data_IF_459605244690
#
_entry.id   IF_459605244690
#
_cell.length_a   1.000
_cell.length_b   1.000
_cell.length_c   1.000
_cell.angle_alpha   90.00
_cell.angle_beta   90.00
_cell.angle_gamma   90.00
#
_symmetry.space_group_name_H-M   'P 1'
#
loop_
_entity.id
_entity.type
_entity.pdbx_description
1 polymer ?
#
# COMPACT_ATOMS: atom_id res chain seq x y z
N UNK A 1 -26.90 -2.09 -14.14
CA UNK A 1 -26.26 -2.34 -15.74
C UNK A 1 -25.87 -4.75 -15.03
N UNK A 2 -26.10 -5.10 -15.84
CA UNK A 2 -25.49 -6.72 -15.48
C UNK A 2 -24.18 -7.29 -15.50
N UNK A 3 -23.34 -6.28 -17.00
CA UNK A 3 -22.13 -6.24 -17.07
C UNK A 3 -20.84 -4.74 -17.12
N UNK A 4 -20.08 -4.80 -16.62
CA UNK A 4 -18.94 -3.89 -16.66
C UNK A 4 -19.38 -2.99 -18.03
N UNK A 5 -19.24 -3.50 -18.82
CA UNK A 5 -19.52 -2.65 -20.25
C UNK A 5 -20.94 -2.19 -20.22
N UNK A 6 -21.88 -2.65 -19.85
CA UNK A 6 -23.56 -2.40 -19.61
C UNK A 6 -23.21 -1.15 -18.61
N UNK A 7 -22.41 -0.76 -18.02
CA UNK A 7 -22.34 0.06 -16.53
C UNK A 7 -21.94 1.44 -17.52
N UNK A 8 -20.44 0.74 -18.16
CA UNK A 8 -19.50 2.05 -19.01
C UNK A 8 -20.17 2.68 -20.27
N UNK A 9 -21.44 1.81 -20.65
CA UNK A 9 -21.98 2.34 -21.77
C UNK A 9 -23.61 3.13 -21.15
N UNK A 10 -23.67 3.33 -20.08
CA UNK A 10 -24.89 3.31 -19.67
C UNK A 10 -26.16 2.98 -20.07
N UNK A 11 -26.07 1.74 -20.62
CA UNK A 11 -26.76 0.64 -21.60
C UNK A 11 -27.37 1.23 -22.89
N UNK A 12 -25.97 1.86 -23.35
CA UNK A 12 -26.30 2.40 -24.64
C UNK A 12 -25.19 1.83 -25.22
N UNK A 13 -24.65 1.92 -26.62
CA UNK A 13 -23.78 1.14 -27.91
C UNK A 13 -22.41 1.88 -27.61
N UNK A 14 -22.35 3.18 -26.94
CA UNK A 14 -21.01 4.06 -26.72
C UNK A 14 -20.63 4.25 -25.13
N UNK A 15 -19.13 4.32 -25.06
CA UNK A 15 -18.66 4.74 -24.00
C UNK A 15 -19.19 5.89 -23.37
N UNK A 16 -19.73 6.12 -22.33
CA UNK A 16 -20.35 6.50 -21.79
C UNK A 16 -19.88 7.71 -20.57
N UNK A 17 -19.14 7.30 -20.10
CA UNK A 17 -17.80 7.70 -19.11
C UNK A 17 -16.57 8.42 -19.51
N UNK A 18 -16.13 9.32 -18.02
CA UNK A 18 -14.82 10.04 -18.33
C UNK A 18 -13.72 9.47 -17.73
N UNK A 19 -13.94 8.29 -16.65
CA UNK A 19 -13.19 7.77 -16.01
C UNK A 19 -13.62 6.38 -15.19
N UNK A 20 -13.11 5.43 -15.09
CA UNK A 20 -13.44 4.52 -14.12
C UNK A 20 -13.38 3.89 -12.92
N UNK A 21 -13.70 3.90 -12.12
CA UNK A 21 -13.18 3.80 -10.35
C UNK A 21 -13.43 1.82 -9.97
N UNK A 22 -12.32 1.90 -10.01
CA UNK A 22 -12.88 -0.05 -9.88
C UNK A 22 -12.76 -0.18 -8.01
N UNK A 23 -13.68 -0.73 -8.01
CA UNK A 23 -13.48 -0.87 -6.29
C UNK A 23 -14.49 -2.76 -6.20
N UNK A 24 -13.04 -3.71 -6.49
CA UNK A 24 -13.95 -5.13 -6.17
C UNK A 24 -14.26 -5.74 -4.77
N UNK A 25 -13.76 -5.10 -3.54
CA UNK A 25 -13.68 -5.40 -2.67
C UNK A 25 -15.21 -5.80 -1.73
N UNK A 26 -15.81 -5.45 -2.27
CA UNK A 26 -17.47 -5.99 -1.80
C UNK A 26 -18.37 -6.98 -2.84
N UNK A 27 -17.80 -8.05 -2.43
CA UNK A 27 -18.31 -9.46 -2.48
C UNK A 27 -17.58 -10.35 -1.72
N UNK A 28 -18.21 -11.86 -2.08
CA UNK A 28 -18.00 -13.45 -1.66
C UNK A 28 -17.18 -13.66 -2.44
N UNK A 29 -15.79 -13.47 -2.95
CA UNK A 29 -14.58 -14.45 -3.35
C UNK A 29 -13.92 -15.77 -2.86
N UNK A 30 -13.15 -16.42 -3.87
CA UNK A 30 -12.55 -17.96 -3.04
C UNK A 30 -11.02 -17.33 -2.56
N UNK A 31 -10.41 -17.85 -2.14
CA UNK A 31 -9.41 -17.93 -1.72
C UNK A 31 -8.08 -19.05 -2.44
N UNK A 32 -7.57 -18.53 -2.97
CA UNK A 32 -6.01 -19.80 -3.78
C UNK A 32 -5.25 -20.71 -2.90
N UNK A 33 -4.91 -21.34 -3.60
CA UNK A 33 -4.14 -22.25 -3.05
C UNK A 33 -3.19 -21.76 -1.69
N UNK A 34 -2.44 -20.50 -1.93
CA UNK A 34 -1.74 -19.77 -1.44
C UNK A 34 -2.52 -18.73 0.10
N UNK A 35 -3.69 -18.88 -0.15
CA UNK A 35 -4.64 -18.20 0.88
C UNK A 35 -4.92 -16.85 0.33
N UNK A 36 -4.60 -16.49 -1.19
CA UNK A 36 -5.02 -15.16 -1.52
C UNK A 36 -6.44 -14.93 -1.33
N UNK A 37 -6.95 -13.73 -1.32
CA UNK A 37 -8.37 -13.70 -1.58
C UNK A 37 -8.09 -13.06 -3.19
N UNK A 38 -8.82 -13.77 -3.49
CA UNK A 38 -9.00 -13.41 -5.10
C UNK A 38 -10.38 -13.03 -5.76
N UNK A 39 -9.88 -11.72 -5.25
CA UNK A 39 -10.66 -9.95 -5.44
C UNK A 39 -10.20 -10.19 -6.93
N UNK A 40 -11.38 -9.76 -7.60
CA UNK A 40 -11.88 -9.75 -9.31
C UNK A 40 -10.81 -8.50 -9.97
N UNK A 41 -10.17 -8.06 -9.26
CA UNK A 41 -9.51 -6.37 -9.69
C UNK A 41 -8.89 -6.91 -11.11
N UNK A 42 -8.40 -7.66 -11.42
CA UNK A 42 -8.20 -8.44 -12.80
C UNK A 42 -8.98 -8.21 -13.93
N UNK A 43 -10.24 -8.73 -13.93
CA UNK A 43 -11.35 -9.07 -14.40
C UNK A 43 -12.24 -7.48 -14.51
N UNK A 44 -11.77 -7.24 -13.51
CA UNK A 44 -13.12 -5.90 -13.91
C UNK A 44 -11.83 -5.06 -14.35
N UNK A 45 -10.99 -4.60 -14.56
CA UNK A 45 -9.65 -3.95 -15.51
C UNK A 45 -9.96 -4.18 -16.73
N UNK A 46 -9.92 -5.69 -17.04
CA UNK A 46 -9.70 -6.37 -18.43
C UNK A 46 -11.14 -6.14 -19.02
N UNK A 47 -12.34 -6.08 -18.67
CA UNK A 47 -14.04 -6.10 -18.69
C UNK A 47 -13.78 -4.53 -18.86
N UNK A 48 -13.05 -3.76 -18.44
CA UNK A 48 -13.11 -2.04 -18.37
C UNK A 48 -12.51 -1.78 -19.89
N UNK A 49 -11.52 -2.48 -19.75
CA UNK A 49 -10.18 -2.51 -21.23
C UNK A 49 -10.57 -2.90 -22.49
N UNK A 50 -11.69 -3.88 -22.20
CA UNK A 50 -12.14 -4.46 -23.62
C UNK A 50 -13.55 -3.72 -24.00
N UNK A 51 -13.94 -2.73 -23.04
CA UNK A 51 -14.93 -2.02 -23.58
C UNK A 51 -14.31 -0.48 -24.13
N UNK A 52 -13.04 0.18 -23.61
CA UNK A 52 -12.65 1.30 -24.41
C UNK A 52 -11.77 0.96 -25.20
N UNK A 53 -11.27 -0.33 -25.74
CA UNK A 53 -10.88 -1.04 -26.93
C UNK A 53 -12.02 -0.80 -27.82
N UNK A 54 -13.06 -1.43 -28.03
CA UNK A 54 -14.22 -1.44 -28.52
C UNK A 54 -14.82 -0.11 -28.73
N UNK A 55 -14.30 1.10 -27.97
CA UNK A 55 -14.80 2.08 -27.96
C UNK A 55 -13.83 3.64 -28.69
N UNK A 56 -13.15 2.61 -28.85
CA UNK A 56 -11.63 3.29 -29.43
C UNK A 56 -11.14 4.54 -28.66
N UNK A 57 -11.38 4.54 -27.69
CA UNK A 57 -11.62 5.44 -26.40
C UNK A 57 -10.59 4.97 -24.82
N UNK A 58 -9.69 5.47 -24.52
CA UNK A 58 -9.45 4.62 -23.44
C UNK A 58 -9.34 6.08 -22.35
N UNK A 59 -9.66 5.61 -21.12
CA UNK A 59 -10.45 6.53 -19.78
C UNK A 59 -9.09 6.45 -18.52
N UNK A 60 -9.13 7.46 -17.60
CA UNK A 60 -8.40 7.55 -16.28
C UNK A 60 -9.19 5.96 -15.42
N UNK A 61 -8.36 4.97 -15.11
CA UNK A 61 -8.69 4.10 -14.17
C UNK A 61 -8.22 3.98 -13.10
N UNK A 62 -8.82 4.16 -11.68
CA UNK A 62 -8.20 3.74 -10.06
C UNK A 62 -9.02 2.84 -10.17
N UNK A 63 -7.78 1.64 -9.36
CA UNK A 63 -7.69 0.26 -8.87
C UNK A 63 -8.08 0.04 -7.78
N UNK A 64 -9.01 0.39 -6.48
CA UNK A 64 -8.79 0.02 -5.28
C UNK A 64 -7.39 -0.96 -4.92
N UNK A 65 -6.70 -0.39 -4.23
CA UNK A 65 -5.64 -1.10 -3.50
C UNK A 65 -4.30 -1.28 -4.21
N UNK A 66 -3.58 -3.16 -4.28
CA UNK A 66 -2.79 -3.60 -5.01
C UNK A 66 -3.72 -3.71 -6.45
N UNK A 67 -3.00 -3.99 -7.39
CA UNK A 67 -3.03 -3.95 -8.51
C UNK A 67 -3.74 -5.86 -8.89
N UNK A 68 -3.29 -6.72 -8.68
CA UNK A 68 -4.03 -7.79 -8.18
C UNK A 68 -3.35 -8.55 -7.19
N UNK A 69 -3.62 -9.90 -6.73
CA UNK A 69 -3.20 -11.03 -5.77
C UNK A 69 -2.20 -11.78 -6.48
N UNK A 70 -2.25 -11.87 -8.01
CA UNK A 70 -0.77 -12.44 -8.64
C UNK A 70 0.01 -11.41 -8.94
N UNK A 71 1.37 -11.12 -9.02
CA UNK A 71 2.08 -10.64 -9.77
C UNK A 71 1.66 -10.82 -11.13
N UNK A 72 1.64 -11.65 -12.26
CA UNK A 72 1.50 -11.80 -13.76
C UNK A 72 0.73 -11.40 -13.77
N UNK A 73 -0.61 -11.31 -13.05
CA UNK A 73 -2.07 -10.67 -13.29
C UNK A 73 -1.71 -8.80 -13.10
N UNK A 74 -1.01 -8.52 -11.88
CA UNK A 74 -0.87 -7.51 -11.81
C UNK A 74 0.00 -6.82 -12.50
N UNK A 75 1.08 -7.18 -13.44
CA UNK A 75 2.06 -6.69 -14.10
C UNK A 75 1.55 -6.92 -15.55
N UNK A 76 0.77 -8.00 -15.97
CA UNK A 76 -0.31 -7.83 -16.85
C UNK A 76 -1.13 -6.46 -17.24
N UNK A 77 -1.79 -5.99 -16.12
CA UNK A 77 -2.78 -4.72 -16.09
C UNK A 77 -1.64 -3.43 -15.87
N UNK A 78 -0.42 -3.42 -15.55
CA UNK A 78 0.32 -2.24 -15.68
C UNK A 78 0.43 -2.46 -16.96
N UNK A 79 1.21 -3.33 -17.55
CA UNK A 79 1.60 -3.33 -19.43
C UNK A 79 0.39 -2.86 -19.92
N UNK A 80 -0.56 -3.10 -19.75
CA UNK A 80 -1.82 -2.80 -20.61
C UNK A 80 -2.35 -1.62 -20.52
N UNK A 81 -2.28 -1.03 -19.35
CA UNK A 81 -2.20 0.32 -19.61
C UNK A 81 -1.33 1.03 -19.95
N UNK A 82 0.05 1.12 -20.12
CA UNK A 82 1.17 1.79 -20.66
C UNK A 82 0.89 1.48 -21.81
N UNK A 83 1.20 0.28 -22.66
CA UNK A 83 0.27 -0.36 -23.87
C UNK A 83 -0.62 0.90 -24.76
N UNK A 84 -1.84 1.06 -23.88
CA UNK A 84 -3.03 1.58 -24.25
C UNK A 84 -2.73 3.37 -24.16
N UNK A 85 -2.11 3.82 -23.46
CA UNK A 85 -1.76 5.27 -22.48
C UNK A 85 -2.83 5.52 -21.62
N UNK A 86 -3.22 4.60 -20.80
CA UNK A 86 -4.45 4.66 -19.75
C UNK A 86 -3.67 5.26 -18.62
N UNK A 87 -3.98 6.25 -18.10
CA UNK A 87 -3.74 6.84 -16.92
C UNK A 87 -3.89 5.58 -16.02
N UNK A 88 -3.16 5.21 -15.25
CA UNK A 88 -3.06 4.17 -14.08
C UNK A 88 -3.04 4.84 -13.01
N UNK A 89 -4.23 4.55 -11.82
CA UNK A 89 -3.87 5.00 -10.65
C UNK A 89 -4.12 3.89 -9.80
N UNK A 90 -3.65 3.54 -8.38
CA UNK A 90 -3.84 2.48 -7.50
C UNK A 90 -3.05 2.67 -6.43
N UNK A 91 -3.48 1.83 -4.98
CA UNK A 91 -2.73 2.09 -4.03
C UNK A 91 -3.44 2.20 -2.72
N UNK A 92 -2.98 2.38 -1.72
CA UNK A 92 -3.61 2.47 0.00
C UNK A 92 -3.60 3.89 0.07
N UNK A 93 -4.42 4.14 1.27
CA UNK A 93 -4.90 5.23 1.54
C UNK A 93 -4.36 5.83 2.28
N UNK A 94 -3.40 4.89 3.61
CA UNK A 94 -2.42 5.01 4.39
C UNK A 94 -1.46 5.99 4.14
N UNK A 95 -0.59 5.96 3.03
CA UNK A 95 0.21 7.00 2.79
C UNK A 95 0.59 8.58 2.58
N UNK A 96 -1.41 8.33 2.22
CA UNK A 96 -1.15 10.13 2.31
C UNK A 96 -2.36 10.42 3.74
N UNK A 97 -1.96 9.66 4.74
CA UNK A 97 -2.24 9.97 5.82
C UNK A 97 -1.60 11.11 6.61
N UNK A 98 -2.00 12.02 7.48
CA UNK A 98 -0.77 12.69 8.44
C UNK A 98 0.09 11.98 9.12
N UNK A 99 1.17 12.53 8.82
CA UNK A 99 2.23 11.94 9.52
C UNK A 99 2.17 12.62 10.66
N UNK A 100 2.50 11.95 12.17
CA UNK A 100 3.32 12.93 13.38
C UNK A 100 4.04 11.68 14.38
N UNK A 101 5.19 12.33 14.63
CA UNK A 101 5.21 13.84 14.20
C UNK A 101 5.68 13.92 12.93
N UNK A 102 5.24 15.46 12.09
CA UNK A 102 5.75 15.77 10.46
C UNK A 102 7.40 15.02 10.24
N UNK A 103 7.24 14.18 9.15
CA UNK A 103 8.53 13.54 8.73
C UNK A 103 8.07 13.80 7.02
N UNK A 104 9.58 14.23 6.53
CA UNK A 104 10.11 14.20 5.19
C UNK A 104 11.32 13.95 5.40
N UNK A 105 11.44 12.59 4.36
CA UNK A 105 12.39 12.36 3.78
C UNK A 105 12.87 13.05 2.93
N UNK A 106 14.13 13.95 3.10
CA UNK A 106 14.81 14.98 1.58
C UNK A 106 15.69 13.51 0.98
N UNK A 107 14.71 13.71 -0.76
CA UNK A 107 15.22 13.02 -2.01
C UNK A 107 16.64 12.91 -2.34
N UNK A 108 17.12 11.34 -2.49
CA UNK A 108 18.86 11.47 -2.27
C UNK A 108 19.67 10.81 -1.00
N UNK A 109 18.52 10.99 -0.15
CA UNK A 109 19.43 10.34 1.60
C UNK A 109 19.16 8.98 1.16
N UNK A 110 20.74 8.81 1.51
CA UNK A 110 20.81 7.10 2.05
C UNK A 110 20.38 6.54 3.42
N UNK A 111 19.50 5.48 3.01
CA UNK A 111 18.46 4.96 4.40
C UNK A 111 19.35 3.32 3.80
N UNK A 112 19.26 2.93 5.61
CA UNK A 112 20.16 1.42 5.62
C UNK A 112 18.78 0.72 5.87
N UNK A 113 18.13 1.06 6.30
CA UNK A 113 17.16 0.13 7.61
C UNK A 113 15.83 0.82 7.44
N UNK A 114 14.54 0.15 7.02
CA UNK A 114 13.47 0.84 7.83
C UNK A 114 12.31 -0.41 8.19
N UNK A 115 11.48 0.22 8.91
CA UNK A 115 10.49 -0.85 9.35
C UNK A 115 9.18 -0.43 9.14
N UNK A 116 8.06 -0.69 8.70
CA UNK A 116 6.82 0.12 8.93
C UNK A 116 5.48 -1.16 9.57
N UNK A 117 4.70 -0.90 10.57
CA UNK A 117 4.20 -1.64 11.52
C UNK A 117 2.79 -1.06 11.71
N UNK A 118 1.63 -2.30 11.80
CA UNK A 118 0.26 -2.08 11.19
C UNK A 118 -0.19 -3.15 12.37
N UNK A 119 -1.25 -3.11 12.62
CA UNK A 119 -1.87 -4.22 13.67
C UNK A 119 -3.29 -4.95 12.67
N UNK A 120 -3.53 -5.05 11.48
CA UNK A 120 -4.18 -6.06 10.69
C UNK A 120 -3.51 -7.51 10.50
N UNK A 121 -4.26 -7.88 9.71
CA UNK A 121 -4.14 -9.57 9.07
C UNK A 121 -3.45 -9.61 8.01
N UNK A 122 -2.93 -10.59 7.99
CA UNK A 122 -2.26 -11.35 6.65
C UNK A 122 -2.82 -10.38 4.95
N UNK A 123 -1.69 -10.85 4.53
CA UNK A 123 -2.45 -10.03 3.16
C UNK A 123 -2.89 -8.33 3.03
N UNK A 124 -4.07 -8.58 3.25
CA UNK A 124 -4.71 -7.43 3.43
C UNK A 124 -4.10 -5.94 4.22
N UNK A 125 -3.98 -6.16 5.26
CA UNK A 125 -2.72 -5.27 5.38
C UNK A 125 -1.58 -4.93 5.49
N UNK A 126 -0.76 -6.43 5.23
CA UNK A 126 0.46 -6.32 4.88
C UNK A 126 0.79 -5.43 3.71
N UNK A 127 0.01 -4.72 2.42
CA UNK A 127 -0.19 -4.60 1.79
C UNK A 127 -0.28 -2.67 1.82
N UNK A 128 -1.32 -2.68 2.57
CA UNK A 128 -1.39 -1.19 3.24
C UNK A 128 0.16 -0.70 3.71
N UNK A 129 0.72 -1.32 4.66
CA UNK A 129 2.32 -0.94 5.53
C UNK A 129 3.53 -1.13 4.35
N UNK A 130 3.44 -1.71 3.14
CA UNK A 130 4.22 -1.82 1.98
C UNK A 130 4.02 -0.75 1.35
N UNK A 131 2.94 -0.36 1.10
CA UNK A 131 2.71 1.06 0.43
C UNK A 131 3.45 1.95 1.92
N UNK A 132 3.34 1.75 2.68
CA UNK A 132 3.49 2.91 4.22
C UNK A 132 5.43 3.22 3.69
N UNK A 133 5.74 2.05 3.66
CA UNK A 133 7.41 1.55 3.69
C UNK A 133 7.77 2.20 2.25
N UNK A 134 7.24 1.74 1.40
CA UNK A 134 8.13 1.90 0.15
C UNK A 134 7.53 3.70 -0.25
N UNK A 135 6.35 4.29 0.17
CA UNK A 135 6.05 5.62 0.03
C UNK A 135 7.15 6.67 0.63
N UNK A 136 7.73 6.41 1.81
CA UNK A 136 8.50 6.91 2.66
C UNK A 136 10.25 6.94 2.24
N UNK A 137 10.39 6.01 1.81
CA UNK A 137 11.62 5.02 0.53
C UNK A 137 12.06 5.10 -0.69
N UNK A 138 10.81 5.46 -1.34
CA UNK A 138 11.29 5.69 -2.49
C UNK A 138 11.90 6.60 -3.41
N UNK A 139 12.26 7.42 -3.03
CA UNK A 139 13.20 8.75 -2.81
C UNK A 139 14.31 8.57 -2.34
N UNK A 140 14.98 7.59 -1.52
CA UNK A 140 16.03 7.56 -1.40
C UNK A 140 17.44 7.30 -2.27
N UNK A 141 18.50 7.20 -2.34
CA UNK A 141 19.77 7.23 -3.15
C UNK A 141 19.94 5.68 -2.89
N UNK A 142 20.00 5.78 -4.92
CA UNK A 142 19.98 4.31 -5.51
C UNK A 142 18.76 3.40 -5.10
N UNK A 143 17.67 4.48 -4.81
CA UNK A 143 15.98 3.51 -4.67
C UNK A 143 15.82 3.05 -5.92
N UNK A 144 15.60 1.29 -5.62
CA UNK A 144 15.04 0.51 -6.66
C UNK A 144 14.35 -0.87 -5.82
N UNK A 145 13.89 -1.87 -6.54
CA UNK A 145 13.20 -2.72 -5.96
C UNK A 145 13.66 -3.62 -5.04
N UNK A 146 12.40 -4.76 -5.00
CA UNK A 146 13.55 -6.17 -4.16
C UNK A 146 13.98 -6.90 -4.52
N UNK A 147 15.34 -7.61 -3.96
CA UNK A 147 15.68 -9.01 -4.73
C UNK A 147 15.47 -10.45 -3.88
N UNK A 148 14.93 -10.23 -2.60
CA UNK A 148 14.28 -11.17 -1.78
C UNK A 148 13.48 -10.79 -1.23
N UNK A 149 12.46 -11.80 -0.60
CA UNK A 149 11.36 -11.35 0.58
C UNK A 149 11.26 -13.03 1.27
N UNK A 150 11.22 -12.86 2.77
CA UNK A 150 10.35 -13.87 3.52
C UNK A 150 9.90 -13.09 4.51
N UNK A 151 8.50 -14.37 4.41
CA UNK A 151 7.36 -14.41 5.40
C UNK A 151 7.81 -15.28 6.80
N UNK A 152 7.86 -14.46 8.09
CA UNK A 152 8.09 -15.27 9.19
C UNK A 152 6.85 -14.88 10.20
N UNK A 153 6.66 -15.77 10.96
CA UNK A 153 5.54 -15.16 11.98
C UNK A 153 6.20 -16.34 13.56
N UNK A 154 5.67 -16.18 15.13
CA UNK A 154 6.07 -16.45 15.81
C UNK A 154 7.23 -16.63 16.33
N UNK A 155 7.96 -17.85 16.47
CA UNK A 155 9.43 -17.99 17.23
C UNK A 155 10.75 -17.58 16.04
N UNK A 156 10.21 -18.29 14.84
CA UNK A 156 10.75 -17.77 13.63
C UNK A 156 10.94 -16.47 13.36
N UNK A 157 10.45 -15.55 13.25
CA UNK A 157 10.41 -14.13 12.92
C UNK A 157 10.96 -13.48 14.41
N UNK A 158 10.59 -13.86 16.02
CA UNK A 158 12.08 -13.88 17.00
C UNK A 158 12.92 -14.04 16.56
N UNK A 159 13.37 -15.34 16.51
CA UNK A 159 15.03 -15.72 15.98
C UNK A 159 15.40 -15.09 14.93
N UNK A 160 14.98 -14.79 13.77
CA UNK A 160 15.54 -13.71 13.01
C UNK A 160 15.76 -12.33 13.29
N UNK A 161 15.02 -12.04 14.45
CA UNK A 161 15.57 -10.86 15.00
C UNK A 161 16.79 -10.88 16.07
N UNK A 162 17.00 -11.84 16.66
CA UNK A 162 18.47 -12.33 17.42
C UNK A 162 18.92 -12.76 16.61
N UNK A 163 19.38 -12.93 15.42
CA UNK A 163 20.10 -13.09 14.29
C UNK A 163 20.60 -11.79 13.69
N UNK A 164 19.94 -10.87 14.10
CA UNK A 164 19.97 -9.17 13.40
C UNK A 164 19.65 -9.13 12.18
N UNK A 165 18.25 -10.53 11.38
CA UNK A 165 17.67 -9.75 9.87
C UNK A 165 16.63 -8.74 10.25
N UNK A 166 16.36 -8.38 11.34
CA UNK A 166 15.54 -7.35 11.41
C UNK A 166 16.03 -6.62 13.15
N UNK A 167 15.67 -5.28 13.52
CA UNK A 167 16.38 -4.67 14.78
C UNK A 167 14.91 -4.08 14.93
N UNK A 168 15.13 -4.96 16.77
CA UNK A 168 13.66 -4.52 17.47
C UNK A 168 14.05 -3.12 17.97
N UNK A 169 15.10 -2.63 18.08
CA UNK A 169 15.11 -1.01 18.27
C UNK A 169 14.86 -0.30 17.56
N UNK A 170 14.55 -0.16 15.90
CA UNK A 170 14.10 0.50 15.10
C UNK A 170 12.43 0.49 15.26
N UNK A 171 11.93 -1.04 15.11
CA UNK A 171 10.40 -0.98 15.52
C UNK A 171 10.25 -0.32 16.65
N UNK A 172 10.68 -0.24 17.39
CA UNK A 172 10.38 0.01 19.15
C UNK A 172 10.66 2.02 18.53
N UNK A 173 11.61 2.25 18.14
CA UNK A 173 11.61 3.81 17.54
C UNK A 173 9.85 4.20 16.49
N UNK A 174 9.90 3.25 16.01
CA UNK A 174 8.38 3.32 15.45
C UNK A 174 7.16 3.62 16.08
N UNK A 175 6.88 2.47 16.93
CA UNK A 175 6.01 2.20 17.75
C UNK A 175 6.01 3.66 18.72
N UNK A 176 7.21 3.83 19.38
CA UNK A 176 7.57 5.30 20.13
C UNK A 176 6.73 6.59 19.30
N UNK A 177 6.77 6.93 18.37
CA UNK A 177 6.03 7.99 17.50
C UNK A 177 4.33 7.38 17.53
N UNK A 178 4.07 6.34 18.07
CA UNK A 178 2.19 6.28 18.16
C UNK A 178 1.88 6.14 19.37
N UNK A 179 2.62 5.62 20.52
CA UNK A 179 1.92 5.06 21.65
C UNK A 179 2.11 6.62 22.61
N UNK A 180 3.18 7.22 22.54
CA UNK A 180 4.56 7.94 22.60
C UNK A 180 5.18 7.87 24.37
N UNK A 181 5.35 6.49 24.19
CA UNK A 181 6.30 5.22 25.08
C UNK A 181 7.18 4.33 24.29
N UNK A 182 8.21 3.91 24.45
CA UNK A 182 9.23 3.12 24.21
C UNK A 182 8.58 1.55 24.84
N UNK A 183 7.70 0.75 24.13
CA UNK A 183 7.36 -0.30 25.07
C UNK A 183 8.44 -1.72 24.72
N UNK A 184 8.67 -2.87 25.10
CA UNK A 184 9.84 -3.67 24.74
C UNK A 184 8.82 -4.55 23.83
N UNK A 185 9.25 -4.71 22.78
CA UNK A 185 8.75 -5.90 21.61
C UNK A 185 8.58 -6.77 22.29
N UNK A 186 9.82 -7.12 22.41
CA UNK A 186 9.89 -8.66 22.94
C UNK A 186 8.93 -9.46 23.79
N UNK A 187 8.16 -8.56 24.95
CA UNK A 187 7.10 -8.62 26.08
C UNK A 187 5.46 -8.22 25.66
N UNK A 188 5.60 -7.07 25.07
CA UNK A 188 4.96 -6.57 25.27
C UNK A 188 4.31 -6.13 24.30
N UNK A 189 4.86 -5.98 22.77
CA UNK A 189 4.09 -5.63 21.62
C UNK A 189 5.11 -6.42 20.57
N UNK A 190 4.66 -7.64 20.58
CA UNK A 190 5.32 -9.11 20.11
C UNK A 190 4.86 -9.29 19.00
N UNK A 191 5.30 -9.07 17.66
CA UNK A 191 4.74 -9.08 16.83
C UNK A 191 4.25 -10.31 16.30
N UNK A 192 2.89 -10.36 15.32
CA UNK A 192 2.54 -11.53 15.32
C UNK A 192 3.01 -12.85 14.04
N UNK A 193 3.63 -11.64 13.12
CA UNK A 193 4.09 -11.71 11.66
C UNK A 193 4.96 -10.77 11.05
N UNK A 194 5.76 -10.82 10.18
CA UNK A 194 6.51 -10.16 9.85
C UNK A 194 6.99 -10.38 8.22
N UNK A 195 6.95 -9.34 7.38
CA UNK A 195 8.07 -9.91 6.12
C UNK A 195 9.17 -9.24 6.22
N UNK A 196 10.12 -9.59 6.13
CA UNK A 196 11.68 -8.81 5.77
C UNK A 196 11.90 -8.80 4.12
N UNK A 197 12.37 -7.60 3.97
CA UNK A 197 12.80 -7.51 3.02
C UNK A 197 14.40 -6.84 2.70
N UNK A 198 14.85 -7.52 1.38
CA UNK A 198 16.31 -7.06 0.76
C UNK A 198 16.18 -6.92 -0.26
N UNK A 199 16.60 -5.33 -0.36
CA UNK A 199 16.52 -4.43 -1.85
C UNK A 199 17.62 -4.64 -2.01
N UNK A 200 17.53 -4.19 -3.34
CA UNK A 200 18.63 -4.39 -4.47
C UNK A 200 19.84 -3.59 -4.38
N UNK A 201 19.65 -2.16 -3.98
CA UNK A 201 20.73 -1.50 -3.45
C UNK A 201 21.05 -1.66 -1.95
N UNK A 202 20.97 -3.09 -0.91
CA UNK A 202 21.43 -3.26 0.30
C UNK A 202 20.75 -2.95 1.20
N UNK A 203 19.26 -1.93 1.09
CA UNK A 203 18.31 -1.19 2.02
C UNK A 203 17.93 -2.91 2.81
N UNK A 204 17.66 -2.78 3.63
CA UNK A 204 16.58 -3.98 4.43
C UNK A 204 15.37 -3.27 5.15
N UNK A 205 14.65 -3.99 4.85
CA UNK A 205 13.24 -3.36 5.52
C UNK A 205 12.35 -4.52 6.09
N UNK A 206 11.69 -4.16 7.05
CA UNK A 206 10.85 -5.33 7.85
C UNK A 206 9.50 -4.95 7.68
N UNK A 207 8.52 -5.50 7.38
CA UNK A 207 6.86 -5.29 7.30
C UNK A 207 6.20 -5.73 9.15
N UNK A 208 6.22 -5.74 10.23
CA UNK A 208 5.68 -5.84 11.13
C UNK A 208 4.03 -5.92 11.74
N UNK A 209 3.11 -7.27 11.79
CA UNK A 209 2.03 -6.99 12.65
C UNK A 209 2.45 -7.28 14.15
N UNK A 210 1.70 -6.03 14.53
CA UNK A 210 2.01 -5.81 15.94
C UNK A 210 0.78 -5.06 16.98
N UNK A 211 -0.43 -5.68 17.25
CA UNK A 211 -1.95 -5.73 17.58
C UNK A 211 -2.22 -4.26 18.19
N UNK A 212 -1.23 -3.47 18.90
CA UNK A 212 -1.70 -2.30 19.41
C UNK A 212 -1.18 -1.18 18.44
N UNK A 213 -0.77 -1.15 17.45
CA UNK A 213 -0.26 0.17 16.51
C UNK A 213 -1.00 0.03 15.23
N UNK A 214 -1.97 0.77 14.75
CA UNK A 214 -2.11 1.11 13.49
C UNK A 214 -1.41 1.05 12.49
N UNK A 215 -0.49 2.38 12.12
CA UNK A 215 0.13 2.60 11.50
C UNK A 215 1.77 3.89 11.94
N UNK A 216 2.87 2.95 11.96
CA UNK A 216 4.07 3.34 12.59
C UNK A 216 5.06 2.94 11.21
N UNK A 217 6.46 3.72 11.39
CA UNK A 217 7.26 3.71 10.34
C UNK A 217 8.49 4.66 11.02
N UNK A 218 9.67 3.89 10.68
CA UNK A 218 10.71 4.21 11.52
C UNK A 218 12.06 3.73 10.33
N UNK A 219 12.97 4.76 9.95
CA UNK A 219 14.33 4.77 9.04
C UNK A 219 15.31 4.74 10.12
N UNK A 220 16.76 3.91 9.74
CA UNK A 220 17.38 4.59 9.95
C UNK A 220 18.82 4.82 8.65
N UNK A 221 19.16 6.30 8.92
CA UNK A 221 20.03 6.80 8.18
C UNK A 221 21.66 6.00 7.73
N UNK A 222 22.42 6.58 7.14
CA UNK A 222 24.10 6.10 6.66
C UNK A 222 24.56 5.93 8.21
N UNK A 223 24.46 7.53 8.38
CA UNK A 223 25.37 8.09 10.07
C UNK A 223 24.30 7.50 11.00
N UNK A 224 23.56 6.66 11.16
CA UNK A 224 22.97 5.77 12.03
C UNK A 224 21.95 6.76 12.65
N UNK A 225 21.30 7.78 12.29
CA UNK A 225 20.39 8.64 12.80
C UNK A 225 19.22 7.36 12.97
N UNK A 226 18.00 7.91 13.70
CA UNK A 226 16.44 7.03 13.39
C UNK A 226 15.69 8.30 13.54
N UNK A 227 15.07 8.02 12.66
CA UNK A 227 13.76 8.71 12.03
C UNK A 227 12.76 7.95 12.02
N UNK A 228 11.15 8.20 12.63
CA UNK A 228 10.07 8.00 12.86
C UNK A 228 8.73 8.87 12.53
N UNK A 229 7.92 8.09 12.58
CA UNK A 229 6.64 8.85 12.84
C UNK A 229 5.41 7.74 12.35
N UNK A 230 4.22 8.43 12.76
CA UNK A 230 2.70 7.51 12.24
C UNK A 230 2.52 8.06 11.72
N UNK A 231 0.92 7.16 11.65
CA UNK A 231 -0.19 7.48 9.94
C UNK A 231 -1.36 7.98 10.68
N UNK A 232 -1.61 8.90 11.12
CA UNK A 232 -2.85 9.39 11.72
C UNK A 232 -3.71 9.26 11.34
N UNK A 233 -4.50 8.24 11.09
CA UNK A 233 -5.85 7.79 10.92
C UNK A 233 -7.21 8.45 11.61
N UNK A 234 -7.03 9.78 12.16
CA UNK A 234 -8.34 10.54 12.90
C UNK A 234 -8.97 10.18 13.77
N UNK A 235 -9.81 10.97 13.93
CA UNK A 235 -10.98 10.60 14.79
C UNK A 235 -12.01 9.52 15.17
N UNK A 236 -12.15 9.35 13.77
CA UNK A 236 -12.96 8.36 12.99
C UNK A 236 -12.68 7.06 12.64
N UNK A 237 -11.25 6.93 13.22
CA UNK A 237 -10.36 5.48 12.68
C UNK A 237 -10.51 6.10 11.01
N UNK A 238 -9.95 4.58 10.28
CA UNK A 238 -9.39 4.37 9.17
C UNK A 238 -10.45 4.61 8.32
N UNK A 239 -11.68 5.39 8.44
CA UNK A 239 -12.68 6.18 7.15
C UNK A 239 -12.45 7.47 7.27
N UNK A 240 -11.50 8.07 8.01
CA UNK A 240 -10.84 9.32 7.11
C UNK A 240 -9.57 8.99 6.44
N UNK A 241 -8.82 8.13 6.53
CA UNK A 241 -8.23 7.62 5.80
C UNK A 241 -8.41 8.03 3.84
N UNK A 242 -10.07 7.64 3.70
CA UNK A 242 -10.44 7.90 2.50
C UNK A 242 -10.52 9.06 1.99
N UNK A 243 -10.67 10.04 2.55
CA UNK A 243 -10.77 11.65 2.79
C UNK A 243 -9.74 11.97 1.41
N UNK A 244 -8.23 11.84 2.04
CA UNK A 244 -7.01 12.09 1.05
C UNK A 244 -7.34 11.35 -0.11
N UNK A 245 -7.54 10.72 -0.17
CA UNK A 245 -7.64 9.30 -1.32
C UNK A 245 -8.43 9.96 -2.06
N UNK A 246 -9.75 9.70 -1.59
CA UNK A 246 -10.86 10.56 -2.63
C UNK A 246 -10.42 11.75 -3.11
N UNK A 247 -9.94 12.97 -2.62
CA UNK A 247 -9.20 13.65 -3.10
C UNK A 247 -8.22 13.08 -4.51
N UNK A 248 -7.39 12.82 -4.12
CA UNK A 248 -6.57 11.86 -4.81
C UNK A 248 -7.13 11.52 -6.38
N UNK A 249 -7.99 10.43 -6.13
CA UNK A 249 -9.20 9.96 -7.21
C UNK A 249 -9.71 10.90 -8.30
N UNK A 250 -10.17 12.03 -7.63
CA UNK A 250 -10.50 13.48 -8.16
C UNK A 250 -9.70 14.47 -8.85
N UNK A 251 -8.87 14.52 -8.18
CA UNK A 251 -7.30 15.10 -8.82
C UNK A 251 -7.06 14.08 -10.39
N UNK A 252 -6.67 12.70 -10.35
CA UNK A 252 -6.45 11.42 -10.89
C UNK A 252 -7.63 11.74 -12.19
N UNK A 253 -8.53 11.99 -12.08
CA UNK A 253 -10.12 11.66 -13.19
C UNK A 253 -10.00 13.33 -13.89
N UNK A 254 -9.73 14.34 -13.06
CA UNK A 254 -9.79 15.82 -13.85
C UNK A 254 -8.45 16.07 -15.03
N UNK A 255 -7.42 15.40 -14.52
CA UNK A 255 -5.94 15.76 -14.86
C UNK A 255 -5.63 14.82 -15.71
N UNK A 256 -6.16 13.11 -15.64
CA UNK A 256 -5.93 12.24 -16.93
C UNK A 256 -4.81 12.12 -16.62
N UNK A 257 -3.53 12.02 -15.06
CA UNK A 257 -2.53 11.92 -14.29
C UNK A 257 -2.54 11.27 -13.05
N UNK A 258 -2.00 9.92 -12.88
CA UNK A 258 -2.08 9.70 -11.45
C UNK A 258 -0.97 10.83 -10.67
N UNK A 259 -1.14 10.98 -9.47
CA UNK A 259 -0.43 11.88 -8.64
C UNK A 259 0.73 11.49 -7.99
N UNK A 260 0.78 10.04 -7.50
CA UNK A 260 1.94 9.31 -7.18
C UNK A 260 2.18 7.93 -8.78
N UNK A 261 3.29 7.69 -8.26
CA UNK A 261 3.89 6.42 -9.08
C UNK A 261 3.04 5.22 -9.14
N UNK A 262 1.79 4.50 -10.06
CA UNK A 262 1.44 3.57 -10.17
C UNK A 262 2.70 2.41 -9.69
N UNK A 263 3.76 2.71 -10.26
CA UNK A 263 4.91 1.36 -10.30
C UNK A 263 4.84 1.21 -8.70
N UNK A 264 4.78 1.73 -7.75
CA UNK A 264 5.48 1.72 -6.33
C UNK A 264 4.21 0.47 -5.96
N UNK A 265 3.01 0.54 -6.81
CA UNK A 265 1.71 -0.16 -6.71
C UNK A 265 1.90 -1.64 -6.82
N UNK A 266 2.58 -1.65 -8.13
CA UNK A 266 3.18 -2.68 -8.74
C UNK A 266 4.05 -3.13 -8.41
N UNK A 267 5.47 -2.40 -7.56
CA UNK A 267 5.82 -3.24 -6.50
C UNK A 267 5.45 -3.59 -5.52
N UNK A 268 4.93 -3.19 -4.99
CA UNK A 268 4.10 -4.06 -3.72
C UNK A 268 3.06 -5.07 -3.94
N UNK A 269 2.36 -5.07 -4.85
CA UNK A 269 1.69 -5.71 -5.55
C UNK A 269 2.32 -7.56 -5.25
N UNK A 270 3.83 -6.91 -6.38
CA UNK A 270 4.85 -8.47 -6.40
C UNK A 270 5.39 -8.78 -4.96
N UNK A 271 5.89 -7.97 -4.34
CA UNK A 271 6.57 -8.26 -2.76
C UNK A 271 4.98 -8.98 -1.94
N UNK A 272 3.89 -8.54 -1.99
CA UNK A 272 2.90 -9.19 -1.49
C UNK A 272 2.82 -10.59 -1.96
N UNK A 273 2.68 -11.02 -3.26
CA UNK A 273 2.84 -12.31 -3.56
C UNK A 273 3.83 -13.15 -3.55
N UNK A 274 4.95 -12.65 -3.31
CA UNK A 274 5.71 -13.00 -2.94
C UNK A 274 6.00 -13.47 -1.11
N UNK A 275 5.78 -12.55 -0.59
CA UNK A 275 5.35 -12.87 0.55
C UNK A 275 4.33 -14.10 0.76
N UNK A 276 3.34 -14.14 0.11
CA UNK A 276 2.11 -15.36 -0.10
C UNK A 276 3.04 -16.55 -0.21
N UNK A 277 3.40 -16.37 -1.26
CA UNK A 277 4.31 -17.68 -1.53
C UNK A 277 5.47 -18.17 -0.51
N UNK A 278 6.10 -17.09 0.17
CA UNK A 278 7.23 -17.50 1.39
C UNK A 278 6.54 -17.97 2.82
N UNK A 279 5.03 -17.64 2.74
CA UNK A 279 4.10 -17.92 3.94
C UNK A 279 3.70 -19.45 3.46
N UNK A 280 3.82 -19.76 2.23
CA UNK A 280 3.36 -20.85 2.30
C UNK A 280 3.97 -22.07 2.00
N UNK A 281 5.02 -22.07 1.38
CA UNK A 281 6.31 -22.69 1.30
C UNK A 281 7.45 -22.71 2.51
N UNK A 282 7.10 -21.87 3.27
CA UNK A 282 7.72 -21.45 4.50
C UNK A 282 9.76 -21.18 3.91
N UNK A 283 9.64 -20.49 3.08
CA UNK A 283 11.25 -20.47 2.71
C UNK A 283 11.13 -18.79 2.40
N UNK A 284 12.45 -17.49 1.89
CA UNK A 284 12.38 -17.09 0.83
C UNK A 284 12.46 -17.02 -0.43
N UNK A 285 11.43 -16.14 -0.87
CA UNK A 285 11.52 -16.05 -2.49
C UNK A 285 12.99 -14.64 -3.08
N UNK A 286 13.47 -15.42 -4.01
CA UNK A 286 14.18 -14.68 -4.82
C UNK A 286 12.89 -13.51 -5.66
N UNK A 287 13.50 -12.30 -5.98
CA UNK A 287 12.38 -11.61 -6.45
C UNK A 287 13.14 -11.11 -7.69
N UNK A 288 13.85 -11.68 -8.66
CA UNK A 288 14.77 -10.58 -9.51
C UNK A 288 13.51 -10.12 -10.69
N UNK A 289 12.23 -10.19 -10.82
CA UNK A 289 11.52 -9.66 -11.27
C UNK A 289 11.01 -8.39 -11.04
N UNK A 290 11.32 -7.96 -9.84
CA UNK A 290 11.04 -7.33 -8.92
C UNK A 290 11.87 -6.17 -8.48
N UNK A 291 13.16 -6.20 -9.42
CA UNK A 291 14.34 -5.27 -9.35
C UNK A 291 14.34 -4.69 -10.62
N UNK A 292 13.39 -3.67 -10.25
CA UNK A 292 13.41 -2.01 -11.61
C UNK A 292 13.13 -0.95 -10.25
N UNK A 293 13.60 0.20 -10.76
CA UNK A 293 13.20 1.18 -10.33
C UNK A 293 12.49 2.30 -11.54
N UNK A 294 11.85 3.16 -10.31
CA UNK A 294 10.55 3.80 -11.27
C UNK A 294 11.13 5.50 -10.48
N UNK A 295 10.62 6.58 -11.56
CA UNK A 295 10.22 7.69 -11.59
C UNK A 295 9.33 8.16 -9.95
N UNK A 296 9.68 8.79 -8.86
CA UNK A 296 8.70 9.11 -7.85
C UNK A 296 8.64 10.85 -8.13
N UNK A 297 6.81 11.01 -8.00
CA UNK A 297 6.16 12.66 -8.21
C UNK A 297 6.46 12.84 -6.84
N UNK A 298 6.57 14.66 -6.40
CA UNK A 298 5.86 14.68 -5.20
C UNK A 298 4.74 14.86 -5.06
N UNK A 299 4.07 14.02 -4.21
CA UNK A 299 2.54 13.99 -4.13
C UNK A 299 1.88 14.34 -3.07
N UNK A 300 2.70 15.30 -2.52
CA UNK A 300 2.82 16.26 -0.99
C UNK A 300 1.43 17.02 -1.02
N UNK A 301 0.96 17.40 -2.54
CA UNK A 301 -0.86 17.91 -2.37
C UNK A 301 -1.38 17.36 -2.04
N UNK A 302 -1.53 15.99 -2.18
CA UNK A 302 -2.52 14.99 -2.10
C UNK A 302 -2.47 14.24 -0.65
N UNK A 303 -1.62 15.06 0.40
CA UNK A 303 -1.42 14.42 2.02
C UNK A 303 -2.48 15.44 3.05
N UNK A 304 -2.84 14.70 3.39
CA UNK A 304 -3.29 15.38 4.81
C UNK A 304 -2.61 16.28 5.43
N UNK A 305 -2.11 17.06 5.84
CA UNK A 305 -1.14 18.01 6.65
C UNK A 305 -1.71 18.65 7.93
N UNK A 306 -3.02 18.37 8.35
CA UNK A 306 -3.68 18.57 9.84
C UNK A 306 -4.50 19.41 9.25
N UNK A 307 -5.21 19.79 8.37
CA UNK A 307 -6.34 20.62 8.28
C UNK A 307 -7.52 20.31 8.31
N UNK A 308 -7.50 18.85 8.05
CA UNK A 308 -8.84 18.16 8.60
C UNK A 308 -9.05 18.41 9.89
N UNK A 309 -8.13 18.41 10.45
CA UNK A 309 -8.60 17.90 11.98
C UNK A 309 -8.69 19.13 12.94
N UNK A 310 -8.59 20.18 11.95
CA UNK A 310 -8.80 21.33 12.74
C UNK A 310 -10.44 21.79 12.97
N UNK A 311 -11.16 20.97 11.72
CA UNK A 311 -12.33 20.91 11.39
C UNK A 311 -12.81 19.99 12.47
N UNK A 312 -12.69 18.42 12.07
CA UNK A 312 -12.94 17.13 12.22
C UNK A 312 -11.94 17.10 13.89
N UNK A 313 -12.51 17.31 15.18
CA UNK A 313 -12.16 17.14 16.12
C UNK A 313 -12.23 15.86 16.98
N UNK A 314 -11.76 15.39 17.59
CA UNK A 314 -11.29 14.32 18.69
C UNK A 314 -12.72 13.92 19.52
N UNK A 315 -13.27 14.86 20.18
CA UNK A 315 -14.61 15.01 20.75
C UNK A 315 -16.00 15.27 19.80
N UNK A 316 -15.71 15.35 18.34
CA UNK A 316 -16.31 14.95 17.63
C UNK A 316 -17.22 13.52 17.31
N UNK A 317 -18.28 13.67 17.43
CA UNK A 317 -19.12 12.51 17.20
C UNK A 317 -18.90 12.10 15.68
N UNK A 318 -18.71 10.45 15.66
CA UNK A 318 -18.44 9.79 14.18
C UNK A 318 -20.42 10.31 13.58
N UNK A 319 -20.36 10.50 12.64
CA UNK A 319 -21.25 10.82 12.15
C UNK A 319 -22.24 9.48 11.43
N UNK A 320 -23.48 9.89 11.58
CA UNK A 320 -24.44 8.09 11.28
C UNK A 320 -24.54 8.47 10.24
N UNK A 321 -23.68 7.68 9.58
CA UNK A 321 -23.90 7.46 8.18
C UNK A 321 -24.83 6.10 7.77
N UNK A 322 -25.30 6.00 6.73
CA UNK A 322 -26.11 5.03 5.84
C UNK A 322 -25.12 4.00 6.46
N UNK A 323 -25.39 2.59 6.99
CA UNK A 323 -24.50 1.46 7.11
C UNK A 323 -24.03 1.32 6.20
N UNK A 324 -22.25 0.54 5.91
CA UNK A 324 -21.94 0.32 4.85
C UNK A 324 -21.95 -0.75 4.19
N UNK A 325 -23.35 -1.51 4.96
CA UNK A 325 -23.83 -2.46 4.00
C UNK A 325 -25.21 -2.07 3.16
N UNK A 326 -24.53 -1.61 1.92
CA UNK A 326 -25.32 -0.74 1.21
C UNK A 326 -26.22 -2.20 0.73
N UNK A 327 -27.73 -2.45 1.25
CA UNK A 327 -28.29 -3.66 1.11
C UNK A 327 -28.36 -4.80 1.96
#
# INVERSE_FOLDING_TARGET
YKTIGEALCQGGDKLAVDAVLNIGEHGNYAHNHLDQHMYPRKRFFDEAVAEMKRANRFVPVFNDKHLSYSWDEAKEMYDTAKQYGIPLMAGSSVPLAQRRPSLELKPGQKITEAVSIHSGGVESYDFHALEVLNSMVETRKGATGVSKVEFLEGDALMKAAEEGRWDYSLAEAAIEKELRYKPDVKEVSKPTHGIILEYKDGMKATILSIKEIEWAFACRKEDGEVLGTSFYVGPWQNRNLFKALSHAIQTHFREGEAPYPVERTLLNSGILDASMHSRHYKKPVETPHLEFSYETKDYQAMREMGATWKIITEDMPQPELIVPHGI
#
